data_IF_605007774612
#
_entry.id   IF_605007774612
#
_cell.length_a   1.000
_cell.length_b   1.000
_cell.length_c   1.000
_cell.angle_alpha   90.00
_cell.angle_beta   90.00
_cell.angle_gamma   90.00
#
_symmetry.space_group_name_H-M   'P 1'
#
loop_
_entity.id
_entity.type
_entity.pdbx_description
1 polymer ?
#
# COMPACT_ATOMS: atom_id res chain seq x y z
N UNK A 1 3.26 -7.36 -6.51
CA UNK A 1 2.07 -8.10 -6.35
C UNK A 1 0.56 -7.45 -5.24
N UNK A 2 1.10 -6.15 -4.76
CA UNK A 2 0.24 -6.01 -3.65
C UNK A 2 -0.63 -4.69 -4.55
N UNK A 3 0.29 -4.00 -5.88
CA UNK A 3 -1.73 -3.13 -6.40
C UNK A 3 -2.19 -3.85 -7.03
N UNK A 4 -1.85 -5.13 -7.43
CA UNK A 4 -2.06 -6.46 -7.96
C UNK A 4 -3.92 -7.04 -7.04
N UNK A 5 -3.19 -6.86 -5.64
CA UNK A 5 -4.71 -7.11 -4.51
C UNK A 5 -5.35 -6.07 -4.67
N UNK A 6 -4.83 -4.87 -4.45
CA UNK A 6 -6.40 -3.61 -3.93
C UNK A 6 -6.82 -3.33 -5.67
N UNK A 7 -6.59 -3.96 -6.70
CA UNK A 7 -7.44 -4.22 -7.94
C UNK A 7 -8.43 -5.22 -7.99
N UNK A 8 -8.23 -6.11 -7.01
CA UNK A 8 -8.89 -7.44 -6.94
C UNK A 8 -10.11 -7.29 -6.49
N UNK A 9 -11.24 -7.71 -7.27
CA UNK A 9 -12.73 -7.51 -7.08
C UNK A 9 -12.79 -6.13 -7.16
N UNK A 10 -12.37 -5.19 -8.03
CA UNK A 10 -12.90 -3.70 -8.25
C UNK A 10 -13.60 -3.19 -9.24
N UNK A 11 -15.14 -2.85 -8.90
CA UNK A 11 -15.66 -2.46 -10.49
C UNK A 11 -15.34 -1.50 -11.22
N UNK A 12 -16.01 -1.34 -12.38
CA UNK A 12 -15.23 -0.17 -13.17
C UNK A 12 -15.11 0.84 -12.51
N UNK A 13 -15.99 1.71 -12.14
CA UNK A 13 -16.19 2.99 -11.07
C UNK A 13 -14.90 2.97 -10.27
N UNK A 14 -14.71 2.06 -9.22
CA UNK A 14 -13.62 1.86 -8.43
C UNK A 14 -12.40 2.08 -9.06
N UNK A 15 -11.90 0.58 -10.11
CA UNK A 15 -10.87 0.71 -10.89
C UNK A 15 -10.79 2.28 -11.80
N UNK A 16 -11.58 3.08 -12.24
CA UNK A 16 -11.29 4.09 -12.53
C UNK A 16 -10.85 5.39 -11.66
N UNK A 17 -11.23 5.04 -10.55
CA UNK A 17 -10.94 6.13 -9.31
C UNK A 17 -9.48 5.56 -8.67
N UNK A 18 -9.35 4.66 -8.84
CA UNK A 18 -8.15 3.75 -8.77
C UNK A 18 -6.58 4.52 -9.38
N UNK A 19 -7.38 4.61 -10.89
CA UNK A 19 -6.52 4.67 -12.13
C UNK A 19 -6.27 6.75 -11.99
N UNK A 20 -7.21 7.11 -11.14
CA UNK A 20 -7.34 8.93 -11.55
C UNK A 20 -6.34 9.41 -10.08
N UNK A 21 -5.90 8.45 -9.54
CA UNK A 21 -4.92 9.13 -8.29
C UNK A 21 -3.33 8.95 -8.84
N UNK A 22 -3.05 8.22 -9.89
CA UNK A 22 -1.68 8.33 -10.05
C UNK A 22 -1.66 9.64 -11.60
N UNK A 23 -2.65 10.14 -11.82
CA UNK A 23 -2.76 11.28 -13.08
C UNK A 23 -2.06 12.81 -12.63
N UNK A 24 -1.41 12.94 -13.19
CA UNK A 24 -0.33 14.34 -12.91
C UNK A 24 -1.60 15.25 -12.75
N UNK A 25 -3.42 15.28 -12.80
CA UNK A 25 -3.40 16.30 -11.85
C UNK A 25 -4.17 16.01 -10.80
N UNK A 26 -3.67 14.40 -10.23
CA UNK A 26 -4.80 14.28 -8.76
C UNK A 26 -3.68 15.43 -7.55
N UNK A 27 -4.84 15.80 -6.90
CA UNK A 27 -3.99 16.56 -5.59
C UNK A 27 -3.18 15.78 -4.94
N UNK A 28 -2.43 16.57 -4.24
CA UNK A 28 -1.68 15.94 -2.91
C UNK A 28 -2.17 15.30 -2.23
N UNK A 29 -3.31 16.16 -1.69
CA UNK A 29 -4.56 15.60 -0.55
C UNK A 29 -4.44 13.68 -1.42
N UNK A 30 -4.81 13.74 -2.61
CA UNK A 30 -5.70 12.61 -3.27
C UNK A 30 -4.57 11.28 -3.44
N UNK A 31 -3.32 12.01 -3.69
CA UNK A 31 -1.88 10.92 -3.69
C UNK A 31 -1.81 10.47 -2.27
N UNK A 32 -1.63 11.37 -1.08
CA UNK A 32 -1.44 11.01 0.68
C UNK A 32 -2.49 10.12 0.56
N UNK A 33 -3.61 10.07 0.80
CA UNK A 33 -4.78 9.13 1.24
C UNK A 33 -4.70 7.78 0.51
N UNK A 34 -4.27 7.85 -1.28
CA UNK A 34 -3.80 6.42 -1.47
C UNK A 34 -2.75 6.24 -1.05
N UNK A 35 -1.39 6.62 -1.25
CA UNK A 35 -0.26 5.73 -0.75
C UNK A 35 -0.72 5.30 1.00
N UNK A 36 -1.73 6.36 1.99
CA UNK A 36 -2.12 5.54 2.89
C UNK A 36 -2.98 4.35 3.10
N UNK A 37 -3.12 4.54 1.81
CA UNK A 37 -4.48 2.91 1.78
C UNK A 37 -3.84 1.50 0.94
N UNK A 38 -2.33 2.25 0.61
CA UNK A 38 -1.84 0.78 -0.22
C UNK A 38 -0.82 0.67 1.00
N UNK A 39 -0.60 0.85 2.26
CA UNK A 39 0.26 1.02 3.32
C UNK A 39 -0.70 0.16 4.22
N UNK A 40 -1.98 0.86 4.60
CA UNK A 40 -2.86 0.30 6.02
C UNK A 40 -3.34 -1.21 5.17
N UNK A 41 -2.96 -2.36 5.44
CA UNK A 41 -2.74 -3.21 4.74
C UNK A 41 -4.49 -4.29 5.56
N UNK A 42 -4.94 -4.22 6.32
CA UNK A 42 -5.95 -4.67 7.28
C UNK A 42 -6.89 -3.28 7.19
N UNK A 43 -6.93 -2.67 6.42
CA UNK A 43 -7.98 -1.29 6.16
C UNK A 43 -8.80 -0.56 7.41
N UNK A 44 -8.32 -1.01 8.57
CA UNK A 44 -8.64 -0.27 9.44
C UNK A 44 -8.70 1.75 9.83
N UNK A 45 -8.29 2.19 8.61
CA UNK A 45 -7.83 3.50 8.99
C UNK A 45 -6.64 4.22 9.25
N UNK A 46 -5.73 2.87 9.94
CA UNK A 46 -4.35 3.17 10.69
C UNK A 46 -3.36 2.09 10.04
N UNK A 47 -2.19 2.85 9.61
CA UNK A 47 -1.14 2.07 9.73
C UNK A 47 0.04 1.20 10.96
N UNK A 48 -0.41 0.12 11.05
CA UNK A 48 0.30 -1.06 12.15
C UNK A 48 1.43 -0.70 11.90
N UNK A 49 2.14 -1.16 12.88
CA UNK A 49 3.58 -1.87 13.02
C UNK A 49 3.82 -3.27 12.23
N UNK A 50 2.45 -4.19 12.68
CA UNK A 50 2.54 -5.29 11.52
C UNK A 50 2.38 -4.86 9.77
N UNK A 51 1.72 -3.28 9.76
CA UNK A 51 1.50 -3.04 8.12
C UNK A 51 2.82 -2.82 7.72
N UNK A 52 3.64 -2.05 8.50
CA UNK A 52 5.05 -1.45 7.87
C UNK A 52 5.79 -2.68 7.90
N UNK A 53 6.07 -3.62 8.80
CA UNK A 53 6.97 -4.83 8.44
C UNK A 53 6.31 -5.57 7.32
N UNK A 54 5.23 -5.59 6.85
CA UNK A 54 4.46 -6.50 5.60
C UNK A 54 4.96 -5.87 4.40
N UNK A 55 5.14 -4.41 4.74
CA UNK A 55 5.40 -3.40 3.31
C UNK A 55 6.50 -3.76 3.45
N UNK A 56 7.94 -3.96 4.01
CA UNK A 56 9.13 -4.12 3.97
C UNK A 56 9.49 -5.32 3.39
N UNK A 57 8.99 -6.50 4.37
CA UNK A 57 8.87 -7.52 3.74
C UNK A 57 8.99 -7.91 1.83
N UNK A 58 7.81 -7.22 1.54
CA UNK A 58 7.58 -7.15 0.23
C UNK A 58 8.29 -6.32 -0.62
N UNK A 59 9.05 -5.39 -0.11
CA UNK A 59 10.48 -4.64 -0.41
C UNK A 59 11.57 -5.47 -0.71
N UNK A 60 12.20 -6.08 0.30
CA UNK A 60 13.24 -6.48 0.65
C UNK A 60 13.00 -8.25 0.64
N UNK A 61 12.01 -8.75 0.05
CA UNK A 61 12.00 -10.23 -0.10
C UNK A 61 12.77 -11.38 0.04
N UNK A 62 13.43 -12.10 -0.20
CA UNK A 62 14.66 -13.20 0.55
C UNK A 62 16.04 -12.19 0.78
N UNK A 63 16.05 -11.19 0.83
CA UNK A 63 17.56 -10.13 0.56
C UNK A 63 17.31 -9.80 2.31
N UNK A 64 16.67 -9.74 3.08
CA UNK A 64 16.53 -9.84 4.67
C UNK A 64 15.76 -10.41 4.84
N UNK A 65 16.38 -11.26 6.11
CA UNK A 65 15.55 -12.37 7.37
C UNK A 65 14.54 -11.03 8.09
N UNK A 66 13.88 -12.03 8.44
CA UNK A 66 12.78 -11.44 9.52
C UNK A 66 13.31 -10.38 10.83
N UNK A 67 14.33 -11.59 11.49
CA UNK A 67 14.97 -10.21 12.27
C UNK A 67 15.72 -9.29 12.03
N UNK A 68 16.04 -8.87 11.10
CA UNK A 68 16.69 -7.91 10.58
C UNK A 68 15.36 -6.83 10.24
N UNK A 69 14.65 -7.59 10.09
CA UNK A 69 13.09 -6.51 9.49
C UNK A 69 12.41 -5.77 10.98
N UNK A 70 12.50 -6.88 11.81
CA UNK A 70 11.73 -6.19 13.01
C UNK A 70 12.97 -5.36 13.74
N UNK A 71 14.13 -5.36 13.62
CA UNK A 71 15.16 -4.44 14.03
C UNK A 71 15.09 -2.91 13.52
N UNK A 72 14.72 -2.45 12.39
CA UNK A 72 15.04 -1.72 11.57
C UNK A 72 13.53 -0.71 11.54
N UNK A 73 12.52 -1.34 11.70
CA UNK A 73 11.14 -0.41 12.33
C UNK A 73 11.00 -0.39 13.96
#
# INVERSE_FOLDING_TARGET
QRLLRMVDGLNFKEFVSFLSTFSARASLQQKIEFIFKVYDIDGKGKVSFKDLVEVLRDLTGSSMSEKQREVLI
#
